data_IF_152669907972
#
_entry.id   IF_152669907972
#
_cell.length_a   1.000
_cell.length_b   1.000
_cell.length_c   1.000
_cell.angle_alpha   90.00
_cell.angle_beta   90.00
_cell.angle_gamma   90.00
#
_symmetry.space_group_name_H-M   'P 1'
#
loop_
_entity.id
_entity.type
_entity.pdbx_description
1 polymer ?
#
# COMPACT_ATOMS: atom_id res chain seq x y z
N UNK A 1 2.32 9.59 17.80
CA UNK A 1 3.19 9.17 16.89
C UNK A 1 3.14 8.21 17.65
N UNK A 2 3.44 7.91 18.41
CA UNK A 2 4.01 6.51 19.63
C UNK A 2 2.20 5.88 19.50
N UNK A 3 1.13 6.34 19.60
CA UNK A 3 0.01 5.99 19.94
C UNK A 3 -0.45 5.33 18.61
N UNK A 4 -0.58 5.78 17.55
CA UNK A 4 -0.88 5.46 15.85
C UNK A 4 0.32 4.15 15.51
N UNK A 5 1.39 4.25 15.97
CA UNK A 5 2.33 3.31 15.59
C UNK A 5 1.88 1.93 16.35
N UNK A 6 1.84 2.00 18.05
CA UNK A 6 1.55 1.17 18.85
C UNK A 6 0.10 0.42 18.33
N UNK A 7 -0.84 1.24 17.77
CA UNK A 7 -1.91 0.82 17.24
C UNK A 7 -1.85 -0.39 16.10
N UNK A 8 -0.83 0.15 15.03
CA UNK A 8 -0.79 -0.14 13.83
C UNK A 8 -0.46 -1.90 13.99
N UNK A 9 0.65 -1.55 15.18
CA UNK A 9 1.78 -2.87 15.50
C UNK A 9 0.68 -4.04 16.36
N UNK A 10 -0.47 -3.63 16.77
CA UNK A 10 -0.87 -4.14 17.80
C UNK A 10 -2.35 -5.32 17.14
N UNK A 11 -2.68 -4.24 15.62
CA UNK A 11 -3.44 -4.57 15.09
C UNK A 11 -4.97 -4.34 15.22
N UNK A 12 -5.81 -3.65 14.10
CA UNK A 12 -6.82 -3.09 14.88
C UNK A 12 -7.99 -3.31 13.52
N UNK A 13 -9.21 -4.70 14.86
CA UNK A 13 -9.98 -4.03 13.81
C UNK A 13 -11.53 -3.39 14.42
N UNK A 14 -12.01 -2.71 13.21
CA UNK A 14 -13.47 -2.38 13.73
C UNK A 14 -14.33 -1.75 12.55
N UNK A 15 -15.59 -1.57 13.13
CA UNK A 15 -16.69 -0.75 12.37
C UNK A 15 -16.52 0.73 12.63
N UNK A 16 -16.73 1.01 11.40
CA UNK A 16 -17.10 2.74 10.97
C UNK A 16 -17.79 3.17 12.24
N UNK A 17 -17.45 4.43 12.97
CA UNK A 17 -18.39 4.18 14.12
C UNK A 17 -20.22 5.26 13.38
N UNK A 18 -21.27 4.58 13.83
CA UNK A 18 -22.74 5.03 13.26
C UNK A 18 -22.57 4.49 11.85
N UNK A 19 -21.87 3.31 11.26
CA UNK A 19 -21.93 2.84 9.74
C UNK A 19 -23.43 2.45 9.59
N UNK A 20 -23.72 2.45 8.14
CA UNK A 20 -24.82 2.81 7.63
C UNK A 20 -25.39 3.99 6.59
N UNK A 21 -26.60 4.05 6.43
CA UNK A 21 -26.69 5.02 4.73
C UNK A 21 -26.72 5.97 5.34
N UNK A 22 -26.44 6.20 6.54
CA UNK A 22 -26.61 8.08 6.91
C UNK A 22 -25.11 8.73 6.78
N UNK A 23 -24.20 7.49 6.81
CA UNK A 23 -22.41 8.17 7.04
C UNK A 23 -22.40 7.87 5.69
N UNK A 24 -22.85 6.98 4.94
CA UNK A 24 -22.32 6.85 3.30
C UNK A 24 -23.71 5.40 2.67
N UNK A 25 -24.33 6.10 2.17
CA UNK A 25 -25.96 5.74 0.83
C UNK A 25 -24.66 5.01 -0.61
N UNK A 26 -23.66 4.75 -0.53
CA UNK A 26 -23.22 4.44 -1.79
C UNK A 26 -22.51 2.72 -1.14
N UNK A 27 -21.76 2.95 0.46
CA UNK A 27 -20.86 1.92 0.42
C UNK A 27 -21.88 0.93 0.55
N UNK A 28 -21.66 -0.30 0.85
CA UNK A 28 -21.83 -1.75 1.09
C UNK A 28 -21.29 -1.80 2.65
N UNK A 29 -22.36 -2.46 3.37
CA UNK A 29 -22.68 -2.96 4.83
C UNK A 29 -20.71 -3.30 5.19
N UNK A 30 -20.51 -4.32 4.25
CA UNK A 30 -19.19 -4.84 4.14
C UNK A 30 -18.08 -3.35 4.69
N UNK A 31 -18.10 -2.63 3.63
CA UNK A 31 -17.26 -1.71 3.63
C UNK A 31 -16.97 -1.29 5.17
N UNK A 32 -18.09 -0.66 5.45
CA UNK A 32 -17.92 -0.31 7.33
C UNK A 32 -16.70 -1.09 8.24
N UNK A 33 -16.43 -2.27 7.43
CA UNK A 33 -15.74 -3.30 8.59
C UNK A 33 -14.10 -2.85 8.12
N UNK A 34 -13.46 -2.59 9.03
CA UNK A 34 -12.11 -2.04 8.42
C UNK A 34 -11.17 -2.81 9.41
N UNK A 35 -10.23 -3.30 8.56
CA UNK A 35 -8.76 -3.94 9.72
C UNK A 35 -7.46 -2.66 9.19
N UNK A 36 -6.48 -2.49 9.86
CA UNK A 36 -5.21 -1.94 10.03
C UNK A 36 -4.68 -3.05 10.80
N UNK A 37 -3.34 -2.73 10.21
CA UNK A 37 -1.95 -3.47 11.18
C UNK A 37 -0.69 -3.71 10.02
N UNK A 38 -0.02 -4.22 11.06
CA UNK A 38 1.54 -3.97 10.47
C UNK A 38 1.97 -5.84 10.41
N UNK A 39 2.41 -6.25 8.63
CA UNK A 39 2.65 -7.77 9.07
C UNK A 39 3.99 -7.73 9.35
N UNK A 40 4.42 -8.62 9.81
CA UNK A 40 5.41 -8.30 10.71
C UNK A 40 6.25 -10.01 9.97
N UNK A 41 6.07 -10.55 9.48
CA UNK A 41 7.32 -10.91 8.17
C UNK A 41 7.84 -9.87 7.32
N UNK A 42 6.88 -8.71 6.63
CA UNK A 42 7.53 -8.16 5.32
C UNK A 42 7.59 -6.87 6.23
N UNK A 43 7.14 -6.60 7.45
CA UNK A 43 7.42 -4.85 7.87
C UNK A 43 6.18 -4.00 7.38
N UNK A 44 5.13 -4.23 6.68
CA UNK A 44 4.80 -3.38 5.67
C UNK A 44 3.23 -2.95 6.80
N UNK A 45 2.73 -1.75 6.73
CA UNK A 45 1.54 -1.42 7.14
C UNK A 45 0.55 -2.02 6.21
N UNK A 46 -0.20 -2.33 6.54
CA UNK A 46 -1.76 -2.95 5.88
C UNK A 46 -2.82 -2.35 6.27
N UNK A 47 -3.81 -2.57 5.19
CA UNK A 47 -5.17 -1.92 5.74
C UNK A 47 -6.75 -2.28 4.38
N UNK A 48 -7.51 -2.19 5.29
CA UNK A 48 -8.85 -2.32 4.31
C UNK A 48 -9.34 -3.76 3.89
N UNK A 49 -10.51 -3.00 3.00
CA UNK A 49 -11.14 -4.40 2.45
C UNK A 49 -11.21 -4.21 0.73
N UNK A 50 -11.68 -5.09 -0.18
CA UNK A 50 -12.22 -5.01 -1.47
C UNK A 50 -13.32 -3.97 -1.41
N UNK A 51 -13.26 -3.77 -0.45
CA UNK A 51 -15.16 -2.47 -0.62
C UNK A 51 -15.13 -1.66 -0.07
N UNK A 52 -13.96 -1.13 0.32
CA UNK A 52 -13.41 0.20 0.96
C UNK A 52 -12.43 1.04 0.05
N UNK A 53 -12.23 2.10 0.55
CA UNK A 53 -11.73 3.70 -0.34
C UNK A 53 -10.60 3.87 0.96
N UNK A 54 -9.72 3.77 1.54
CA UNK A 54 -8.92 3.98 2.69
C UNK A 54 -7.79 4.73 2.35
N UNK A 55 -7.26 4.98 0.72
CA UNK A 55 -6.54 5.51 0.28
C UNK A 55 -6.90 6.87 -0.62
N UNK A 56 -5.86 7.57 -0.97
CA UNK A 56 -6.05 9.02 -1.58
C UNK A 56 -7.23 8.87 -3.49
N UNK A 57 -7.19 7.33 -3.61
CA UNK A 57 -7.40 6.85 -4.81
C UNK A 57 -9.31 6.49 -4.21
N UNK A 58 -10.60 7.54 -3.84
CA UNK A 58 -11.05 6.90 -2.81
C UNK A 58 -12.55 6.78 -3.79
N UNK A 59 -12.54 6.90 -5.08
CA UNK A 59 -13.96 6.94 -5.82
C UNK A 59 -14.82 5.56 -5.47
N UNK A 60 -15.97 5.85 -4.38
CA UNK A 60 -16.92 4.58 -4.77
C UNK A 60 -17.87 5.08 -5.52
N UNK A 61 -18.40 4.12 -6.12
CA UNK A 61 -19.40 3.89 -7.69
C UNK A 61 -20.66 3.73 -6.86
N UNK A 62 -21.48 4.54 -7.23
CA UNK A 62 -22.29 5.24 -7.25
C UNK A 62 -23.82 5.21 -7.81
N UNK A 63 -23.32 4.77 -9.05
CA UNK A 63 -24.79 4.27 -10.18
C UNK A 63 -25.01 2.55 -9.81
N UNK A 64 -26.54 2.68 -9.56
CA UNK A 64 -27.28 1.75 -9.51
C UNK A 64 -27.85 1.27 -11.04
N UNK A 65 -27.98 1.84 -12.22
CA UNK A 65 -28.07 1.85 -13.33
C UNK A 65 -26.85 1.39 -13.98
N UNK A 66 -25.62 1.55 -13.80
CA UNK A 66 -24.38 0.86 -14.01
C UNK A 66 -23.71 -0.31 -13.76
N UNK A 67 -24.39 -0.73 -12.28
CA UNK A 67 -24.15 -2.04 -11.44
C UNK A 67 -23.07 -1.69 -10.82
N UNK A 68 -22.67 -0.13 -10.61
CA UNK A 68 -21.37 -0.11 -9.70
C UNK A 68 -21.51 0.40 -8.42
N UNK A 69 -22.94 0.50 -8.14
CA UNK A 69 -22.87 0.82 -6.64
C UNK A 69 -22.79 0.07 -5.42
N UNK A 70 -21.85 0.93 -4.82
CA UNK A 70 -21.16 0.13 -3.57
C UNK A 70 -19.82 -0.44 -4.05
N UNK A 71 -19.31 -0.56 -5.39
CA UNK A 71 -18.13 -1.43 -5.67
C UNK A 71 -16.88 -0.19 -5.92
N UNK A 72 -15.93 0.05 -5.15
CA UNK A 72 -14.26 0.74 -4.94
C UNK A 72 -14.37 0.51 -6.72
N UNK A 73 -13.97 2.03 -7.01
CA UNK A 73 -13.09 2.04 -8.64
C UNK A 73 -11.65 1.62 -8.41
N UNK A 74 -11.22 1.78 -7.20
CA UNK A 74 -9.76 1.28 -7.25
C UNK A 74 -9.75 0.96 -5.25
N UNK A 75 -9.78 -0.61 -5.54
CA UNK A 75 -9.40 -0.48 -4.01
C UNK A 75 -8.34 -1.23 -3.75
N UNK A 76 -7.32 -0.40 -3.43
CA UNK A 76 -6.03 -0.52 -2.86
C UNK A 76 -5.88 -0.65 -1.35
N UNK A 77 -6.68 -1.84 -0.76
CA UNK A 77 -6.48 -2.63 0.40
C UNK A 77 -5.37 -3.56 0.58
N UNK A 78 -4.55 -4.05 1.68
CA UNK A 78 -3.25 -4.46 1.58
C UNK A 78 -2.02 -3.32 2.02
N UNK A 79 -0.87 -3.79 1.30
CA UNK A 79 0.11 -2.59 1.90
C UNK A 79 0.27 -1.44 0.66
N UNK A 80 -0.57 -0.55 0.64
CA UNK A 80 -0.07 0.67 -0.37
C UNK A 80 1.27 1.12 -0.84
N UNK A 81 2.09 1.02 -1.74
CA UNK A 81 3.09 1.86 -1.76
C UNK A 81 3.58 2.65 -1.17
N UNK A 82 2.49 3.67 -1.44
CA UNK A 82 2.66 5.22 -0.82
C UNK A 82 3.08 5.02 0.78
N UNK A 83 1.88 4.21 2.08
CA UNK A 83 2.05 3.72 2.80
C UNK A 83 3.06 3.23 3.40
N UNK A 84 3.30 2.31 2.62
CA UNK A 84 5.03 1.55 3.02
C UNK A 84 5.73 2.54 2.96
N UNK A 85 6.15 3.61 2.00
CA UNK A 85 7.47 4.46 1.71
C UNK A 85 6.96 5.53 3.12
N UNK A 86 6.22 5.93 3.59
CA UNK A 86 5.57 7.33 4.63
C UNK A 86 5.91 6.13 5.99
N UNK A 87 5.42 5.08 5.78
CA UNK A 87 5.51 4.19 7.14
C UNK A 87 7.54 4.37 7.56
N UNK A 88 7.93 4.08 6.48
CA UNK A 88 9.67 4.24 6.59
C UNK A 88 10.33 5.21 6.71
N UNK A 89 9.37 5.97 6.38
CA UNK A 89 10.23 7.99 6.80
C UNK A 89 9.98 7.82 7.81
N UNK A 90 8.50 7.64 8.87
CA UNK A 90 8.22 8.22 9.74
C UNK A 90 9.03 7.40 10.88
N UNK A 91 9.68 6.04 10.74
CA UNK A 91 10.26 5.22 11.39
C UNK A 91 11.81 5.57 11.63
N UNK A 92 12.35 5.86 10.20
CA UNK A 92 13.76 6.83 10.54
C UNK A 92 13.37 7.55 10.59
N UNK A 93 12.78 8.54 11.28
CA UNK A 93 13.17 9.65 11.51
C UNK A 93 12.66 9.93 13.13
N UNK A 94 11.82 8.92 13.67
CA UNK A 94 11.90 8.15 15.02
C UNK A 94 12.83 8.13 15.65
N UNK A 95 13.72 6.61 14.68
CA UNK A 95 14.70 6.25 15.21
C UNK A 95 15.81 7.22 15.72
N UNK A 96 15.67 7.88 14.70
CA UNK A 96 16.94 9.37 14.89
C UNK A 96 16.75 9.97 16.35
N UNK A 97 15.68 10.22 16.42
CA UNK A 97 15.26 11.35 17.69
C UNK A 97 15.11 10.29 18.89
N UNK A 98 14.94 9.19 18.97
CA UNK A 98 15.20 8.33 19.87
C UNK A 98 16.59 8.28 20.15
N UNK A 99 17.91 7.97 19.08
CA UNK A 99 18.75 7.70 19.18
C UNK A 99 19.56 9.40 19.82
N UNK A 100 19.16 10.56 19.64
CA UNK A 100 19.25 12.01 20.24
C UNK A 100 18.46 11.80 21.75
N UNK A 101 17.80 11.18 21.99
CA UNK A 101 17.00 11.05 23.33
C UNK A 101 15.51 12.01 23.60
N UNK A 102 15.47 12.93 22.09
CA UNK A 102 14.63 13.75 21.68
C UNK A 102 12.79 13.00 21.93
N UNK A 103 13.52 11.67 21.52
CA UNK A 103 11.97 10.78 21.66
C UNK A 103 11.79 9.87 22.62
N UNK A 104 10.82 10.13 23.82
CA UNK A 104 11.43 9.10 24.77
C UNK A 104 10.97 7.57 24.66
N UNK A 105 10.17 6.74 22.87
CA UNK A 105 10.35 6.01 22.86
C UNK A 105 11.72 5.59 21.78
N UNK A 106 11.56 4.13 21.58
CA UNK A 106 12.82 3.63 20.76
C UNK A 106 12.24 2.11 20.08
N UNK A 107 11.12 2.12 19.87
CA UNK A 107 9.62 1.29 19.43
C UNK A 107 8.58 0.74 19.57
N UNK A 108 7.85 0.00 19.48
CA UNK A 108 6.34 -0.47 20.07
C UNK A 108 6.87 -1.88 20.10
N UNK A 109 5.57 -2.18 21.08
CA UNK A 109 4.86 -3.44 21.38
C UNK A 109 3.88 -4.24 20.57
N UNK A 110 4.31 -5.28 19.79
CA UNK A 110 4.13 -6.47 18.72
C UNK A 110 3.43 -7.42 19.14
N UNK A 111 2.25 -7.53 18.71
CA UNK A 111 1.79 -9.20 19.27
C UNK A 111 2.35 -10.07 18.13
N UNK A 112 3.24 -11.31 18.44
CA UNK A 112 3.85 -12.43 17.34
C UNK A 112 3.46 -13.67 18.00
N UNK A 113 2.60 -14.51 17.22
CA UNK A 113 2.31 -15.56 17.83
C UNK A 113 1.79 -15.28 19.33
N UNK A 114 1.05 -14.50 19.35
CA UNK A 114 0.11 -14.48 20.68
C UNK A 114 1.03 -13.81 21.89
N UNK A 115 2.73 -13.35 21.31
CA UNK A 115 3.46 -12.94 22.48
C UNK A 115 3.87 -11.86 22.54
N UNK A 116 3.39 -10.96 23.29
CA UNK A 116 3.92 -9.37 23.28
C UNK A 116 5.52 -9.26 23.21
N UNK A 117 5.76 -8.66 21.97
CA UNK A 117 7.59 -8.63 21.86
C UNK A 117 7.25 -7.25 20.99
N UNK A 118 9.13 -6.75 21.62
CA UNK A 118 9.45 -5.47 21.68
C UNK A 118 9.85 -5.36 20.45
N UNK A 119 9.61 -4.61 19.04
CA UNK A 119 10.16 -4.04 17.75
C UNK A 119 10.49 -2.80 17.52
N UNK A 120 11.94 -3.01 17.48
CA UNK A 120 12.37 -1.49 18.01
C UNK A 120 12.38 -0.57 16.84
N UNK A 121 12.06 0.57 16.36
CA UNK A 121 12.53 1.42 15.50
C UNK A 121 13.29 0.78 14.03
N UNK A 122 14.24 0.42 14.27
CA UNK A 122 15.44 0.28 13.51
C UNK A 122 15.13 -1.41 13.09
N UNK A 123 14.87 -2.14 13.97
CA UNK A 123 14.29 -3.82 13.22
C UNK A 123 13.34 -3.66 12.46
N UNK A 124 12.21 -2.78 12.29
CA UNK A 124 11.20 -2.26 11.69
C UNK A 124 11.74 -1.48 10.31
N UNK A 125 12.40 -0.85 10.47
CA UNK A 125 13.49 -0.37 9.04
C UNK A 125 14.23 -1.11 8.48
N UNK A 126 14.51 -1.79 9.43
CA UNK A 126 15.84 -3.02 8.80
C UNK A 126 14.77 -3.90 8.27
N UNK A 127 13.46 -4.43 8.47
CA UNK A 127 12.26 -5.49 8.34
C UNK A 127 12.26 -5.11 6.14
N UNK A 128 11.50 -3.18 7.03
CA UNK A 128 10.91 -2.95 5.40
C UNK A 128 11.91 -3.18 4.23
N UNK A 129 12.83 -2.56 4.89
CA UNK A 129 14.07 -2.64 3.96
C UNK A 129 14.57 -3.60 3.10
N UNK A 130 14.66 -4.59 3.39
CA UNK A 130 15.00 -6.25 3.19
C UNK A 130 14.27 -6.59 2.52
N UNK A 131 12.50 -5.69 2.17
CA UNK A 131 11.55 -6.85 2.06
C UNK A 131 10.82 -6.33 0.46
N UNK A 132 11.16 -4.50 0.83
CA UNK A 132 10.07 -3.93 -0.35
C UNK A 132 10.52 -3.93 -1.39
N UNK A 133 11.84 -3.85 -1.90
CA UNK A 133 12.19 -4.24 -3.42
C UNK A 133 11.54 -6.13 -3.82
N UNK A 134 12.04 -7.01 -2.79
CA UNK A 134 11.26 -8.08 -3.34
C UNK A 134 9.92 -8.27 -3.18
N UNK A 135 9.40 -7.82 -2.99
CA UNK A 135 7.49 -7.76 -2.80
C UNK A 135 7.19 -6.55 -3.90
N UNK A 136 7.60 -5.24 -4.39
CA UNK A 136 6.60 -4.44 -4.87
C UNK A 136 7.92 -4.22 -6.39
N UNK A 137 9.21 -4.74 -6.48
CA UNK A 137 9.71 -4.49 -7.93
C UNK A 137 9.30 -5.33 -9.19
N UNK A 138 9.00 -5.19 -9.35
CA UNK A 138 8.60 -6.26 -11.19
C UNK A 138 10.14 -5.88 -11.97
N UNK A 139 10.38 -7.62 -11.99
CA UNK A 139 11.84 -7.29 -12.79
C UNK A 139 11.62 -7.39 -14.40
N UNK A 140 12.54 -6.70 -15.18
CA UNK A 140 12.18 -6.12 -16.56
C UNK A 140 12.19 -7.43 -17.35
N UNK A 141 13.38 -8.78 -17.08
CA UNK A 141 13.75 -9.73 -17.33
C UNK A 141 12.58 -10.81 -16.40
N UNK A 142 12.16 -12.25 -16.99
CA UNK A 142 11.55 -12.37 -15.77
C UNK A 142 11.88 -13.41 -15.20
N UNK A 143 11.63 -13.54 -13.55
CA UNK A 143 12.78 -14.31 -12.80
C UNK A 143 11.01 -14.78 -11.93
N UNK A 144 11.11 -16.21 -12.50
CA UNK A 144 9.83 -16.81 -11.94
C UNK A 144 10.22 -17.50 -10.33
N UNK A 145 11.53 -17.21 -9.83
CA UNK A 145 11.61 -17.09 -7.92
C UNK A 145 10.62 -16.20 -6.94
N UNK A 146 10.84 -15.10 -7.83
CA UNK A 146 9.83 -13.67 -7.39
C UNK A 146 8.98 -13.32 -8.16
N UNK A 147 8.36 -13.67 -8.82
CA UNK A 147 7.93 -13.49 -10.01
C UNK A 147 6.30 -14.88 -9.92
N UNK A 148 5.28 -14.89 -8.67
CA UNK A 148 4.75 -16.66 -8.59
C UNK A 148 3.35 -16.50 -9.67
N UNK A 149 2.90 -14.89 -9.87
CA UNK A 149 1.78 -14.68 -10.61
C UNK A 149 2.34 -13.61 -12.05
N UNK A 150 3.24 -14.21 -12.53
CA UNK A 150 3.30 -13.64 -14.01
C UNK A 150 2.25 -13.33 -14.96
N UNK A 151 1.36 -13.92 -14.87
CA UNK A 151 -0.24 -13.94 -16.40
C UNK A 151 -0.71 -12.51 -15.45
N UNK A 152 -0.50 -12.00 -14.04
CA UNK A 152 -0.61 -10.63 -13.92
C UNK A 152 -0.19 -9.28 -14.30
N UNK A 153 1.23 -9.35 -14.86
CA UNK A 153 1.89 -8.64 -14.53
C UNK A 153 1.83 -7.95 -16.73
N UNK A 154 1.41 -6.73 -16.26
CA UNK A 154 0.94 -5.82 -17.81
C UNK A 154 1.99 -5.05 -18.10
N UNK A 155 2.99 -5.05 -17.25
CA UNK A 155 4.23 -4.50 -16.83
C UNK A 155 5.33 -4.01 -16.55
N UNK A 156 6.72 -5.00 -17.24
CA UNK A 156 7.70 -4.94 -16.55
C UNK A 156 8.89 -3.69 -16.35
N UNK A 157 9.66 -3.80 -15.21
CA UNK A 157 10.87 -2.64 -15.23
C UNK A 157 9.87 -1.09 -14.03
N UNK A 158 8.83 -2.00 -12.95
CA UNK A 158 8.14 -1.15 -12.67
C UNK A 158 8.11 -1.06 -10.64
N UNK A 159 7.42 -0.58 -10.43
CA UNK A 159 6.67 -0.88 -8.67
C UNK A 159 5.40 -0.98 -8.86
N UNK A 160 5.30 -2.20 -7.94
CA UNK A 160 3.93 -2.83 -8.16
C UNK A 160 3.28 -1.51 -6.94
N UNK A 161 1.79 -1.31 -7.33
CA UNK A 161 0.78 -0.34 -6.75
C UNK A 161 0.80 -0.47 -5.47
N UNK A 162 0.44 -1.78 -4.79
CA UNK A 162 0.41 -2.32 -3.77
C UNK A 162 0.94 -3.82 -3.57
N UNK A 163 1.27 -4.65 -2.33
CA UNK A 163 1.09 -5.47 -2.12
C UNK A 163 -0.19 -6.45 -1.11
N UNK A 164 -0.48 -7.85 -1.78
CA UNK A 164 -1.87 -8.77 -1.11
C UNK A 164 -2.61 -7.36 -1.62
N UNK A 165 -3.51 -6.95 -2.42
CA UNK A 165 -4.21 -6.30 -2.15
C UNK A 165 -5.84 -6.98 -3.38
N UNK A 166 -6.48 -6.72 -2.78
CA UNK A 166 -7.86 -7.23 -3.42
C UNK A 166 -8.97 -6.80 -3.87
N UNK A 167 -8.73 -6.71 -5.21
CA UNK A 167 -8.50 -7.90 -6.28
C UNK A 167 -7.04 -8.17 -6.13
N UNK A 168 -6.89 -9.14 -6.11
CA UNK A 168 -5.12 -9.29 -6.45
C UNK A 168 -4.50 -9.10 -7.66
N UNK A 169 -5.26 -8.71 -8.71
CA UNK A 169 -4.46 -7.87 -9.79
C UNK A 169 -4.28 -6.77 -9.32
N UNK A 170 -5.00 -6.07 -8.90
CA UNK A 170 -4.84 -4.37 -8.98
C UNK A 170 -3.30 -4.39 -8.13
N UNK A 171 -3.06 -5.05 -7.48
CA UNK A 171 -1.29 -5.13 -7.15
C UNK A 171 -0.37 -4.55 -8.25
N UNK A 172 -0.69 -5.05 -9.37
CA UNK A 172 0.51 -5.29 -10.38
C UNK A 172 0.13 -3.97 -11.66
N UNK A 173 -0.35 -2.95 -11.14
CA UNK A 173 -0.86 -1.97 -11.91
C UNK A 173 0.26 -0.81 -11.79
N UNK A 174 0.68 -0.36 -12.93
CA UNK A 174 1.64 1.32 -12.86
C UNK A 174 0.34 2.32 -13.04
N UNK A 175 0.38 3.01 -11.49
CA UNK A 175 0.17 3.96 -11.27
C UNK A 175 0.92 5.32 -10.35
N UNK A 176 0.59 6.25 -10.35
CA UNK A 176 1.74 7.68 -9.98
C UNK A 176 1.95 7.47 -9.07
N UNK A 177 1.58 6.44 -7.43
CA UNK A 177 1.71 6.29 -6.35
C UNK A 177 3.39 5.78 -6.11
N UNK A 178 3.86 4.92 -6.33
CA UNK A 178 5.21 4.59 -5.84
C UNK A 178 6.65 5.80 -6.10
N UNK A 179 6.12 7.14 -6.68
CA UNK A 179 6.96 8.40 -6.53
C UNK A 179 6.80 8.94 -5.11
N UNK A 180 5.96 9.07 -4.49
CA UNK A 180 6.04 9.27 -3.37
C UNK A 180 6.13 8.61 -2.19
N UNK A 181 6.75 7.32 -2.56
CA UNK A 181 7.54 6.58 -2.10
C UNK A 181 8.90 6.80 -2.05
N UNK A 182 9.46 7.16 -3.41
CA UNK A 182 10.55 7.46 -3.62
C UNK A 182 11.24 8.70 -3.07
N UNK A 183 10.23 9.60 -2.62
CA UNK A 183 10.73 10.41 -2.23
C UNK A 183 10.75 10.91 -0.58
N UNK A 184 9.84 9.87 0.04
CA UNK A 184 9.58 10.14 1.88
C UNK A 184 11.13 9.07 1.93
N UNK A 185 11.01 8.28 1.07
CA UNK A 185 11.89 6.86 1.42
C UNK A 185 12.83 6.29 0.47
N UNK A 186 13.48 6.84 -0.23
CA UNK A 186 14.40 6.98 -1.11
C UNK A 186 15.49 6.03 -1.12
N UNK A 187 15.57 5.23 0.29
CA UNK A 187 16.59 4.50 0.66
C UNK A 187 16.06 2.75 0.26
N UNK A 188 14.79 3.00 0.11
CA UNK A 188 14.19 1.84 -0.14
C UNK A 188 14.55 1.17 -1.69
N UNK A 189 14.80 2.07 -2.60
CA UNK A 189 15.30 1.98 -3.96
C UNK A 189 16.29 1.75 -4.84
N UNK A 190 16.67 0.50 -4.92
CA UNK A 190 17.54 0.42 -6.13
C UNK A 190 17.80 1.57 -7.28
N UNK A 191 19.24 1.96 -7.11
CA UNK A 191 18.86 3.45 -7.86
C UNK A 191 18.43 2.95 -9.59
N UNK A 192 19.21 1.80 -10.05
CA UNK A 192 18.83 1.51 -11.23
C UNK A 192 17.54 1.07 -11.81
N UNK A 193 16.87 0.24 -10.34
CA UNK A 193 15.79 -0.22 -10.85
C UNK A 193 14.58 1.27 -10.85
N UNK A 194 15.06 1.98 -9.56
CA UNK A 194 14.08 3.68 -9.87
C UNK A 194 14.24 4.39 -10.88
N UNK A 195 15.48 4.47 -11.78
CA UNK A 195 15.58 4.89 -12.62
C UNK A 195 14.39 4.46 -13.74
N UNK A 196 14.70 2.68 -14.20
CA UNK A 196 13.63 2.27 -14.96
C UNK A 196 11.94 2.68 -14.61
N UNK A 197 11.97 2.48 -13.34
CA UNK A 197 10.41 2.64 -13.06
C UNK A 197 9.93 4.22 -13.39
N UNK A 198 10.81 5.72 -13.33
CA UNK A 198 10.79 6.63 -13.76
C UNK A 198 10.67 6.83 -14.73
N UNK A 199 11.30 6.62 -15.64
CA UNK A 199 11.45 6.56 -16.85
C UNK A 199 9.67 5.71 -17.78
N UNK A 200 9.60 4.53 -17.03
CA UNK A 200 8.12 3.79 -17.75
C UNK A 200 6.85 4.81 -17.08
N UNK A 201 6.93 5.50 -15.78
CA UNK A 201 6.06 6.73 -15.40
C UNK A 201 5.71 7.94 -16.28
N UNK A 202 7.12 8.12 -16.57
CA UNK A 202 7.42 9.34 -17.56
C UNK A 202 7.02 8.93 -18.99
N UNK A 203 6.88 8.11 -19.97
CA UNK A 203 6.69 7.62 -20.58
C UNK A 203 5.46 7.52 -20.87
N UNK A 204 4.72 6.87 -20.27
CA UNK A 204 3.42 6.22 -20.08
C UNK A 204 2.35 7.09 -18.90
N UNK A 205 2.32 7.45 -18.27
CA UNK A 205 1.85 8.25 -17.33
C UNK A 205 1.67 9.42 -17.01
N UNK A 206 3.11 10.45 -18.07
CA UNK A 206 2.84 11.59 -17.67
C UNK A 206 2.14 12.93 -18.63
N UNK A 207 0.95 13.09 -18.32
CA UNK A 207 0.46 14.40 -19.28
C UNK A 207 0.89 15.31 -19.30
N UNK A 208 0.12 16.59 -20.19
CA UNK A 208 0.56 17.86 -20.12
C UNK A 208 0.89 18.55 -18.70
N UNK A 209 -0.32 18.31 -18.31
CA UNK A 209 -0.89 19.20 -16.73
C UNK A 209 -0.85 18.20 -15.55
N UNK A 210 -0.63 17.10 -16.00
CA UNK A 210 -0.70 16.04 -14.69
C UNK A 210 -0.43 14.43 -15.14
N UNK A 211 -0.35 13.76 -14.22
CA UNK A 211 -0.19 12.31 -14.38
C UNK A 211 -1.66 11.63 -14.50
N UNK A 212 -1.39 10.49 -15.33
CA UNK A 212 -2.46 9.53 -15.28
C UNK A 212 -2.60 8.58 -14.24
N UNK A 213 -3.92 8.56 -13.73
CA UNK A 213 -4.30 7.91 -12.37
C UNK A 213 -3.72 5.93 -12.61
N UNK A 214 -3.51 5.50 -14.05
CA UNK A 214 -3.72 4.16 -14.49
C UNK A 214 -2.99 4.13 -15.85
N UNK A 215 -2.33 3.37 -15.90
CA UNK A 215 -1.67 3.02 -17.39
C UNK A 215 -2.72 2.46 -18.39
N UNK A 216 -3.20 3.25 -19.56
CA UNK A 216 -3.99 3.38 -20.46
C UNK A 216 -4.12 2.22 -21.12
N UNK A 217 -2.72 1.27 -21.13
CA UNK A 217 -2.78 -0.01 -21.66
C UNK A 217 -4.13 -0.95 -20.88
N UNK A 218 -4.42 -0.80 -19.79
CA UNK A 218 -5.37 -1.86 -18.65
C UNK A 218 -6.87 -1.18 -19.29
N UNK A 219 -7.60 -1.78 -20.15
CA UNK A 219 -8.77 -1.55 -20.12
C UNK A 219 -9.79 -1.70 -19.11
N UNK A 220 -10.45 -1.36 -18.63
CA UNK A 220 -11.49 -1.62 -17.70
C UNK A 220 -12.22 -3.42 -18.18
N UNK A 221 -11.35 -4.17 -17.18
CA UNK A 221 -12.21 -5.46 -17.15
C UNK A 221 -13.19 -5.55 -16.53
N UNK A 222 -14.81 -4.99 -17.27
CA UNK A 222 -16.22 -5.21 -16.49
C UNK A 222 -15.85 -6.28 -16.05
N UNK A 223 -16.02 -6.82 -14.65
CA UNK A 223 -16.17 -7.51 -13.84
C UNK A 223 -16.68 -9.03 -15.18
N UNK A 224 -16.18 -10.52 -14.97
CA UNK A 224 -16.72 -11.45 -15.57
C UNK A 224 -18.15 -11.83 -14.79
N UNK A 225 -19.58 -11.55 -15.51
CA UNK A 225 -20.40 -11.91 -14.81
C UNK A 225 -20.89 -13.06 -14.39
#
# INVERSE_FOLDING_TARGET
MQEALQRHAEGLKYRERNAGTQIDDQMKDEGFNNEIGVDWETGFVFGGNEHNCGTWMDKMGSSAKAGNKGKPATPRSGSAVELVGLSMSALTWLEKLAAQKVYPYDGVSAIKNGVSTKVTFNDWCALIKSNFEKHFWINVDQEAEYEPHPELINRRGIYKDSFFAKPFWADFQLRPNFPIAMIVAPQLFTPEHAWIALTQAEEVLLGSLGMKTLDPSIQYQSDPT
#
